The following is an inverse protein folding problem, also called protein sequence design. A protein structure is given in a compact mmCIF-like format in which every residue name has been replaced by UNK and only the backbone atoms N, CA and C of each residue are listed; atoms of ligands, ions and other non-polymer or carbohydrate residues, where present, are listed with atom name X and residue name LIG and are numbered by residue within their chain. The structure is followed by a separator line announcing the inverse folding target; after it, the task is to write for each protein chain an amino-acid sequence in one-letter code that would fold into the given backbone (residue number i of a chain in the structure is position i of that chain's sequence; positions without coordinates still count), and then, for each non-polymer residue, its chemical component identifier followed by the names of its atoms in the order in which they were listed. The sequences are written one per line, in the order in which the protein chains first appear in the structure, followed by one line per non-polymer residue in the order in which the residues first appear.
data_IF_245284124096
#
_entry.id   IF_245284124096
#
_cell.length_a   1.000
_cell.length_b   1.000
_cell.length_c   1.000
_cell.angle_alpha   90.00
_cell.angle_beta   90.00
_cell.angle_gamma   90.00
#
_symmetry.space_group_name_H-M   'P 1'
#
loop_
_entity.id
_entity.type
_entity.pdbx_description
1 polymer ?
#
# COMPACT_ATOMS: atom_id res chain seq x y z
N UNK A 1 29.65 -4.20 9.00
CA UNK A 1 29.59 -2.98 8.07
C UNK A 1 29.75 -3.29 6.47
N UNK A 2 28.71 -3.25 5.80
CA UNK A 2 28.94 -3.35 4.25
C UNK A 2 27.42 -2.92 3.67
N UNK A 3 27.00 -2.46 4.62
CA UNK A 3 25.11 -2.42 4.11
C UNK A 3 24.56 -0.75 3.02
N UNK A 4 25.86 -0.42 2.94
CA UNK A 4 25.44 0.99 2.23
C UNK A 4 25.84 0.58 0.46
N UNK A 5 26.58 -0.60 -0.27
CA UNK A 5 26.40 -0.90 -1.39
C UNK A 5 25.14 -1.29 -1.98
N UNK A 6 24.55 -2.44 -1.02
CA UNK A 6 22.70 -3.03 -0.78
C UNK A 6 21.54 -2.47 -1.11
N UNK A 7 21.92 -1.18 -0.30
CA UNK A 7 21.14 0.15 0.19
C UNK A 7 21.02 0.58 -0.96
N UNK A 8 21.96 1.11 -1.51
CA UNK A 8 22.25 1.67 -2.54
C UNK A 8 21.79 1.26 -4.11
N UNK A 9 21.81 0.03 -4.29
CA UNK A 9 21.53 -1.29 -5.49
C UNK A 9 20.27 -0.72 -5.63
N UNK A 10 19.89 -0.87 -4.05
CA UNK A 10 18.29 -1.42 -4.44
C UNK A 10 17.18 -0.03 -4.31
N UNK A 11 18.30 1.04 -4.13
CA UNK A 11 17.67 2.48 -4.73
C UNK A 11 17.80 2.52 -6.38
N UNK A 12 19.05 2.29 -6.40
CA UNK A 12 19.91 2.58 -7.87
C UNK A 12 18.01 1.68 -8.82
N UNK A 13 17.77 0.17 -8.53
CA UNK A 13 16.73 -0.33 -9.19
C UNK A 13 15.55 0.05 -8.69
N UNK A 14 15.29 1.06 -8.23
CA UNK A 14 13.69 1.32 -7.61
C UNK A 14 12.80 0.67 -6.69
N UNK A 15 13.31 -0.51 -5.98
CA UNK A 15 13.54 -0.90 -4.75
C UNK A 15 13.08 -0.39 -3.15
N UNK A 16 12.81 1.08 -3.83
CA UNK A 16 12.14 1.51 -2.59
C UNK A 16 11.50 1.35 -1.40
N UNK A 17 10.40 0.50 -1.30
CA UNK A 17 9.56 -0.44 -0.29
C UNK A 17 10.58 -1.21 0.26
N UNK A 18 11.48 -2.04 -0.21
CA UNK A 18 12.01 -3.09 -0.44
C UNK A 18 13.73 -2.36 0.64
N UNK A 19 14.04 -1.56 0.34
CA UNK A 19 15.28 -0.58 1.23
C UNK A 19 14.82 0.24 2.66
N UNK A 20 13.64 -0.12 2.11
CA UNK A 20 13.05 0.36 3.42
C UNK A 20 12.70 -0.50 4.84
N UNK A 21 12.15 -1.73 4.24
CA UNK A 21 11.83 -2.95 5.08
C UNK A 21 13.65 -3.76 5.33
N UNK A 22 14.18 -3.50 4.51
CA UNK A 22 15.75 -3.78 5.12
C UNK A 22 16.28 -3.19 6.20
N UNK A 23 16.29 -2.08 5.93
CA UNK A 23 16.62 -1.14 7.20
C UNK A 23 15.64 -1.43 8.54
N UNK A 24 14.46 -1.58 8.61
CA UNK A 24 13.40 -1.52 9.17
C UNK A 24 13.88 -3.01 10.09
N UNK A 25 14.03 -3.94 9.71
CA UNK A 25 14.20 -5.72 10.28
C UNK A 25 15.72 -5.23 10.59
N UNK A 26 16.55 -4.95 9.98
CA UNK A 26 18.25 -4.95 10.76
C UNK A 26 18.27 -3.97 11.54
N UNK A 27 17.03 -2.87 11.90
CA UNK A 27 17.18 -2.46 13.17
C UNK A 27 16.58 -3.12 14.73
N UNK A 28 15.86 -4.09 14.31
CA UNK A 28 14.94 -5.30 15.02
C UNK A 28 16.17 -6.20 15.54
N UNK A 29 15.80 -6.03 16.98
CA UNK A 29 16.68 -6.98 18.25
C UNK A 29 16.37 -8.52 17.62
N UNK A 30 14.99 -9.22 16.98
CA UNK A 30 14.38 -10.24 16.95
C UNK A 30 14.39 -10.47 15.18
N UNK A 31 15.81 -10.01 14.66
CA UNK A 31 16.03 -9.95 13.17
C UNK A 31 16.75 -11.43 13.07
N UNK A 32 17.21 -11.66 14.17
CA UNK A 32 18.15 -13.87 14.02
C UNK A 32 17.02 -14.32 14.09
N UNK A 33 15.91 -14.43 15.00
CA UNK A 33 14.93 -15.33 14.61
C UNK A 33 14.05 -15.46 13.37
N UNK A 34 14.16 -14.44 12.53
CA UNK A 34 13.72 -14.60 10.91
C UNK A 34 14.73 -15.68 9.98
N UNK A 35 13.78 -16.65 9.73
CA UNK A 35 14.69 -17.37 8.28
C UNK A 35 15.03 -16.61 7.03
N UNK A 36 15.93 -16.94 6.56
CA UNK A 36 16.09 -16.14 4.76
C UNK A 36 15.09 -15.97 3.97
N UNK A 37 14.08 -16.92 3.74
CA UNK A 37 12.69 -16.47 2.80
C UNK A 37 12.02 -15.64 3.72
N UNK A 38 11.84 -15.80 4.94
CA UNK A 38 11.09 -14.52 5.87
C UNK A 38 11.31 -13.51 5.85
N UNK A 39 12.50 -13.27 5.95
CA UNK A 39 13.52 -11.98 5.50
C UNK A 39 12.92 -11.25 4.48
N UNK A 40 13.05 -12.45 3.08
CA UNK A 40 12.99 -12.04 1.88
C UNK A 40 11.21 -11.68 1.37
N UNK A 41 10.69 -12.31 2.21
CA UNK A 41 8.95 -12.06 2.31
C UNK A 41 8.71 -10.98 2.72
N UNK A 42 9.29 -10.71 3.86
CA UNK A 42 8.68 -9.20 4.18
C UNK A 42 9.05 -8.45 3.95
N UNK A 43 10.26 -8.15 3.05
CA UNK A 43 10.69 -6.96 1.83
C UNK A 43 10.27 -7.09 0.69
N UNK A 44 9.63 -8.09 0.10
CA UNK A 44 8.79 -8.34 -1.12
C UNK A 44 7.60 -7.64 -0.94
N UNK A 45 7.16 -7.63 0.63
CA UNK A 45 5.42 -7.32 0.29
C UNK A 45 5.73 -5.91 0.69
N UNK A 46 6.61 -5.85 1.88
CA UNK A 46 6.55 -3.48 1.62
C UNK A 46 6.79 -3.60 0.60
N UNK A 47 7.54 -4.49 -0.88
CA UNK A 47 7.79 -3.41 -1.81
C UNK A 47 6.12 -3.22 -2.73
N UNK A 48 5.94 -4.54 -2.46
CA UNK A 48 4.62 -4.89 -3.50
C UNK A 48 3.46 -3.36 -2.69
N UNK A 49 3.09 -3.64 -1.51
CA UNK A 49 2.81 -2.24 -0.75
C UNK A 49 2.79 -1.23 -1.33
N UNK A 50 4.49 -0.60 -1.20
CA UNK A 50 4.55 0.66 -1.43
C UNK A 50 4.52 0.95 -3.51
N UNK A 51 4.70 -0.14 -4.01
CA UNK A 51 4.15 -0.05 -5.96
C UNK A 51 2.50 0.28 -5.20
N UNK A 52 1.93 -0.23 -4.96
CA UNK A 52 0.21 -0.28 -5.27
C UNK A 52 -0.46 0.84 -4.79
N UNK A 53 0.19 1.56 -3.34
CA UNK A 53 -0.04 2.69 -3.06
C UNK A 53 0.61 3.91 -3.85
N UNK A 54 1.73 4.16 -4.35
CA UNK A 54 2.12 4.63 -5.06
C UNK A 54 1.45 5.05 -6.61
N UNK A 55 0.65 3.66 -6.74
CA UNK A 55 0.03 3.88 -8.71
C UNK A 55 -1.44 4.01 -7.94
N UNK A 56 -1.78 4.12 -6.65
CA UNK A 56 -3.27 4.26 -6.22
C UNK A 56 -2.97 5.93 -6.08
N UNK A 57 -1.86 6.33 -5.49
CA UNK A 57 -1.49 8.24 -5.10
C UNK A 57 -1.16 8.60 -6.38
N UNK A 58 -1.04 8.22 -7.40
CA UNK A 58 -0.75 8.67 -8.79
C UNK A 58 -2.25 8.98 -9.93
N UNK A 59 -2.96 8.01 -9.05
CA UNK A 59 -4.43 8.10 -10.18
C UNK A 59 -5.20 9.03 -8.97
N UNK A 60 -5.18 8.86 -8.01
CA UNK A 60 -5.95 10.00 -7.44
C UNK A 60 -5.57 11.07 -8.15
N UNK A 61 -4.17 11.74 -7.66
CA UNK A 61 -3.67 12.90 -8.47
C UNK A 61 -4.15 13.10 -9.84
N UNK A 62 -4.06 12.30 -10.44
CA UNK A 62 -4.50 12.38 -11.83
C UNK A 62 -6.07 12.57 -11.98
N UNK A 63 -6.73 11.97 -11.36
CA UNK A 63 -8.25 12.09 -11.10
C UNK A 63 -9.16 13.53 -10.72
N UNK A 64 -8.17 14.29 -10.74
CA UNK A 64 -8.53 15.44 -9.84
C UNK A 64 -10.01 15.66 -9.41
N UNK A 65 -9.97 14.80 -8.35
CA UNK A 65 -11.79 14.47 -7.35
C UNK A 65 -12.08 16.10 -6.90
N UNK A 66 -12.82 16.10 -7.25
CA UNK A 66 -13.64 17.50 -6.64
C UNK A 66 -13.68 17.32 -5.40
N UNK A 67 -14.25 16.58 -4.28
CA UNK A 67 -14.24 16.16 -3.34
C UNK A 67 -13.09 14.88 -2.90
N UNK A 68 -12.25 15.21 -2.65
CA UNK A 68 -10.99 14.00 -1.66
C UNK A 68 -10.73 13.15 -0.75
N UNK A 69 -11.73 13.44 0.42
CA UNK A 69 -12.30 12.40 1.27
C UNK A 69 -13.77 11.70 1.15
N UNK A 70 -14.11 11.89 -0.23
CA UNK A 70 -15.33 11.02 -0.61
C UNK A 70 -14.77 9.58 -0.26
N UNK A 71 -15.58 9.00 1.13
CA UNK A 71 -16.02 7.59 0.99
C UNK A 71 -17.19 7.03 0.83
N UNK A 72 -17.31 5.86 1.10
CA UNK A 72 -18.27 5.02 1.20
C UNK A 72 -19.29 5.22 1.76
N UNK A 73 -19.02 5.26 3.41
CA UNK A 73 -19.11 5.47 4.80
C UNK A 73 -19.83 6.89 4.66
N UNK A 74 -19.54 7.75 3.85
CA UNK A 74 -20.26 8.60 4.05
C UNK A 74 -21.84 9.26 2.84
N UNK A 75 -22.03 7.91 2.80
CA UNK A 75 -23.28 8.15 1.78
C UNK A 75 -24.26 8.20 2.32
N UNK A 76 -25.46 8.93 2.47
CA UNK A 76 -26.10 9.40 2.94
C UNK A 76 -27.67 8.36 2.05
N UNK A 77 -28.17 7.32 2.78
CA UNK A 77 -29.03 7.01 2.25
C UNK A 77 -30.30 7.30 2.71
N UNK A 78 -30.51 8.33 3.19
CA UNK A 78 -31.86 8.84 3.61
C UNK A 78 -32.36 10.23 2.80
N UNK A 79 -31.40 10.55 1.90
CA UNK A 79 -32.24 10.70 0.64
C UNK A 79 -32.83 10.49 -0.13
N UNK A 80 -33.48 11.87 -1.05
CA UNK A 80 -34.74 11.52 -1.67
C UNK A 80 -34.46 10.92 -2.68
N UNK A 81 -33.38 10.44 -3.20
CA UNK A 81 -32.84 10.08 -4.67
C UNK A 81 -32.88 8.48 -4.89
N UNK A 82 -33.89 7.74 -3.93
CA UNK A 82 -34.39 6.51 -4.16
C UNK A 82 -32.48 5.42 -3.61
N UNK A 83 -31.58 5.84 -3.23
CA UNK A 83 -30.52 4.82 -3.49
C UNK A 83 -30.28 3.54 -2.24
N UNK A 84 -30.68 2.01 -3.18
CA UNK A 84 -30.89 1.20 -2.14
C UNK A 84 -29.52 1.05 -2.02
N UNK A 85 -29.80 0.69 -0.62
CA UNK A 85 -28.23 0.66 0.53
C UNK A 85 -27.53 -0.57 0.07
N UNK A 86 -28.69 -1.93 -0.09
CA UNK A 86 -28.00 -2.90 -0.59
C UNK A 86 -27.08 -3.21 -1.85
N UNK A 87 -27.63 -2.40 -3.08
CA UNK A 87 -27.27 -2.28 -4.56
C UNK A 87 -25.75 -1.92 -4.10
N UNK A 88 -26.04 -0.58 -3.71
CA UNK A 88 -24.54 0.07 -3.18
C UNK A 88 -23.94 -0.39 -2.68
N UNK A 89 -23.77 -1.17 -1.77
CA UNK A 89 -22.88 -2.18 -0.86
C UNK A 89 -22.41 -2.89 -1.40
N UNK A 90 -23.07 -3.48 -2.45
CA UNK A 90 -22.50 -4.89 -3.02
C UNK A 90 -21.85 -4.08 -4.30
N UNK A 91 -21.98 -3.40 -4.79
CA UNK A 91 -21.23 -2.57 -6.06
C UNK A 91 -19.93 -2.36 -5.36
N UNK A 92 -19.87 -1.58 -4.01
CA UNK A 92 -18.72 -0.70 -3.66
C UNK A 92 -17.66 -1.99 -3.14
N UNK A 93 -18.09 -3.47 -2.94
CA UNK A 93 -16.85 -4.56 -2.65
C UNK A 93 -16.41 -4.98 -4.12
N UNK A 94 -16.34 -4.26 -5.19
CA UNK A 94 -15.65 -4.29 -6.02
C UNK A 94 -15.17 -5.75 -7.28
N UNK A 95 -16.79 -6.51 -6.94
CA UNK A 95 -16.60 -7.86 -7.68
C UNK A 95 -17.25 -7.90 -8.56
N UNK A 96 -17.07 -7.03 -9.77
CA UNK A 96 -17.12 -6.85 -10.93
C UNK A 96 -16.33 -7.10 -11.91
#
# INVERSE_FOLDING_TARGET
MLTHPTLDQMHSLGLAGMAAAWRDIAEQDTAGDLTRDEWLGLMLDREIATRADRRLTNRLASAKLRFVDACVENIDFGAHRGLDRRNILSLAQGAW
#
